data_IF_477408080350
#
_entry.id   IF_477408080350
#
_cell.length_a   1.000
_cell.length_b   1.000
_cell.length_c   1.000
_cell.angle_alpha   90.00
_cell.angle_beta   90.00
_cell.angle_gamma   90.00
#
_symmetry.space_group_name_H-M   'P 1'
#
loop_
_entity.id
_entity.type
_entity.pdbx_description
1 polymer ?
#
# COMPACT_ATOMS: atom_id res chain seq x y z
N UNK A 1 -7.87 -7.58 8.43
CA UNK A 1 -9.06 -8.23 7.43
C UNK A 1 -9.72 -9.23 7.36
N UNK A 2 -11.09 -9.62 7.18
CA UNK A 2 -11.73 -10.87 7.80
C UNK A 2 -11.53 -12.01 6.43
N UNK A 3 -11.12 -11.35 5.28
CA UNK A 3 -10.73 -12.41 4.18
C UNK A 3 -10.09 -13.32 3.57
N UNK A 4 -11.14 -14.20 3.44
CA UNK A 4 -10.41 -15.92 3.76
C UNK A 4 -8.99 -15.90 2.48
N UNK A 5 -7.94 -16.96 3.22
CA UNK A 5 -6.69 -16.89 2.59
C UNK A 5 -6.71 -17.66 1.46
N UNK A 6 -7.38 -18.00 1.05
CA UNK A 6 -8.00 -18.56 -0.55
C UNK A 6 -8.49 -17.70 -1.34
N UNK A 7 -9.75 -16.92 -0.93
CA UNK A 7 -10.34 -15.43 -1.60
C UNK A 7 -9.33 -14.68 -1.89
N UNK A 8 -8.28 -14.38 -0.86
CA UNK A 8 -7.47 -12.97 -1.47
C UNK A 8 -6.11 -13.68 -2.44
N UNK A 9 -6.02 -14.83 -2.45
CA UNK A 9 -4.73 -15.67 -3.37
C UNK A 9 -5.41 -15.82 -4.61
N UNK A 10 -6.86 -15.69 -4.98
CA UNK A 10 -6.86 -15.94 -6.25
C UNK A 10 -7.94 -14.22 -6.90
N UNK A 11 -8.18 -13.40 -5.63
CA UNK A 11 -7.96 -11.78 -6.00
C UNK A 11 -6.14 -11.46 -6.67
N UNK A 12 -5.45 -11.90 -5.53
CA UNK A 12 -3.92 -11.09 -6.31
C UNK A 12 -3.73 -12.22 -7.98
N UNK A 13 -4.39 -12.92 -7.89
CA UNK A 13 -4.06 -13.85 -9.22
C UNK A 13 -4.40 -13.09 -10.18
N UNK A 14 -5.81 -12.64 -10.20
CA UNK A 14 -7.16 -11.69 -11.47
C UNK A 14 -6.08 -11.00 -11.20
N UNK A 15 -5.55 -10.20 -10.68
CA UNK A 15 -4.87 -8.61 -10.40
C UNK A 15 -3.72 -8.85 -11.71
N UNK A 16 -2.65 -9.89 -10.70
CA UNK A 16 -1.12 -9.84 -11.47
C UNK A 16 -1.39 -10.43 -12.96
N UNK A 17 -2.76 -11.13 -13.70
CA UNK A 17 -2.26 -11.51 -14.84
C UNK A 17 -2.48 -10.75 -15.88
N UNK A 18 -1.33 -10.89 -16.66
CA UNK A 18 -1.03 -10.18 -17.71
C UNK A 18 -2.26 -9.74 -18.33
N UNK A 19 -2.82 -8.30 -18.73
CA UNK A 19 -4.11 -7.63 -19.59
C UNK A 19 -5.21 -7.91 -18.47
N UNK A 20 -4.71 -8.02 -17.40
CA UNK A 20 -5.87 -7.76 -15.96
C UNK A 20 -6.68 -6.77 -16.43
N UNK A 21 -8.32 -7.04 -16.58
CA UNK A 21 -8.81 -6.02 -17.07
C UNK A 21 -9.27 -4.93 -15.34
N UNK A 22 -8.56 -5.22 -14.37
CA UNK A 22 -8.65 -4.73 -13.05
C UNK A 22 -7.62 -3.94 -12.79
N UNK A 23 -7.64 -2.27 -12.99
CA UNK A 23 -7.35 -1.13 -12.89
C UNK A 23 -6.65 -1.11 -11.72
N UNK A 24 -7.91 -1.24 -10.21
CA UNK A 24 -7.35 -1.04 -8.94
C UNK A 24 -7.80 -2.36 -7.90
N UNK A 25 -6.87 -2.16 -6.89
CA UNK A 25 -6.88 -3.11 -5.87
C UNK A 25 -7.08 -2.27 -4.77
N UNK A 26 -7.65 -2.76 -3.91
CA UNK A 26 -8.10 -1.99 -3.01
C UNK A 26 -7.48 -3.30 -1.63
N UNK A 27 -6.54 -2.42 -0.52
CA UNK A 27 -6.09 -3.36 0.44
C UNK A 27 -6.41 -2.39 1.93
N UNK A 28 -6.71 -2.95 2.69
CA UNK A 28 -5.94 -2.12 4.10
C UNK A 28 -4.79 -2.31 4.37
N UNK A 29 -4.48 -1.08 5.01
CA UNK A 29 -2.60 -0.79 5.00
C UNK A 29 -2.39 -2.14 6.42
N UNK A 30 -2.94 -2.44 7.24
CA UNK A 30 -2.59 -3.60 7.66
C UNK A 30 -2.70 -4.80 7.14
N UNK A 31 -3.49 -5.33 6.31
CA UNK A 31 -3.29 -6.14 5.71
C UNK A 31 -2.26 -6.21 4.53
N UNK A 32 -1.71 -5.23 4.51
CA UNK A 32 -0.70 -5.46 3.36
C UNK A 32 0.52 -5.98 4.02
N UNK A 33 0.86 -5.70 5.43
CA UNK A 33 1.69 -6.49 6.02
C UNK A 33 2.15 -8.09 6.24
N UNK A 34 1.08 -9.05 5.54
CA UNK A 34 0.99 -10.05 4.90
C UNK A 34 1.80 -10.99 3.91
N UNK A 35 2.68 -10.25 3.59
CA UNK A 35 3.58 -10.88 2.50
C UNK A 35 3.13 -10.78 0.81
N UNK A 36 2.24 -10.06 0.70
CA UNK A 36 1.56 -10.03 -0.79
C UNK A 36 2.75 -9.97 -1.43
N UNK A 37 2.06 -9.81 -2.98
CA UNK A 37 2.49 -9.23 -4.15
C UNK A 37 1.58 -8.65 -4.81
N UNK A 38 2.10 -7.34 -5.28
CA UNK A 38 1.18 -6.61 -6.37
C UNK A 38 2.38 -6.70 -7.81
N UNK A 39 3.29 -6.73 -7.95
CA UNK A 39 4.02 -6.40 -8.79
C UNK A 39 3.34 -6.19 -10.27
N UNK A 40 2.23 -5.91 -10.41
CA UNK A 40 1.50 -5.63 -11.72
C UNK A 40 0.55 -4.46 -11.36
N UNK A 41 0.84 -3.50 -10.31
CA UNK A 41 0.51 -2.23 -10.02
C UNK A 41 2.38 -1.37 -9.78
N UNK A 42 2.07 -0.29 -10.53
CA UNK A 42 3.39 0.56 -10.20
C UNK A 42 2.62 2.04 -9.49
N UNK A 43 1.47 2.38 -9.62
CA UNK A 43 0.69 3.67 -8.59
C UNK A 43 0.13 3.32 -7.43
N UNK A 44 0.94 3.51 -5.86
CA UNK A 44 0.13 3.18 -4.88
C UNK A 44 -0.61 4.31 -4.38
N UNK A 45 -1.76 4.68 -3.55
CA UNK A 45 -2.48 5.85 -3.03
C UNK A 45 -2.56 5.25 -1.76
N UNK A 46 -1.73 6.04 -0.93
CA UNK A 46 -2.21 5.66 0.05
C UNK A 46 -3.52 7.23 1.06
N UNK A 47 -4.39 6.46 1.15
CA UNK A 47 -5.76 7.04 1.57
C UNK A 47 -5.55 7.85 2.48
N UNK A 48 -5.17 7.06 3.57
CA UNK A 48 -5.14 7.37 5.05
C UNK A 48 -3.71 6.96 5.88
N UNK A 49 -3.18 8.02 6.47
CA UNK A 49 -1.60 7.95 7.06
C UNK A 49 -2.35 7.03 8.52
N UNK A 50 -1.24 5.80 8.28
CA UNK A 50 -0.81 5.00 9.78
C UNK A 50 -0.37 5.68 10.83
N UNK A 51 -0.56 5.63 12.14
CA UNK A 51 0.63 6.12 13.30
C UNK A 51 1.92 5.94 13.17
N UNK A 52 1.94 4.17 12.72
CA UNK A 52 3.27 3.64 12.23
C UNK A 52 3.36 3.56 11.06
N UNK A 53 4.35 4.59 10.98
CA UNK A 53 4.98 4.73 9.25
C UNK A 53 5.32 3.29 8.60
N UNK A 54 5.74 2.33 9.99
CA UNK A 54 6.49 1.40 9.04
C UNK A 54 5.30 0.32 8.46
N UNK A 55 4.04 0.81 8.77
CA UNK A 55 2.95 0.23 7.92
C UNK A 55 2.58 0.78 6.74
N UNK A 56 3.14 1.73 6.43
CA UNK A 56 2.65 2.14 4.75
C UNK A 56 3.73 1.89 3.80
N UNK A 57 5.24 2.32 5.04
CA UNK A 57 6.34 1.73 4.22
C UNK A 57 6.11 0.45 3.53
N UNK A 58 5.74 -0.83 4.51
CA UNK A 58 5.62 -2.16 4.16
C UNK A 58 4.43 -2.44 3.16
N UNK A 59 3.22 -1.40 3.12
CA UNK A 59 2.13 -1.14 1.90
C UNK A 59 2.90 -0.71 0.26
N UNK A 60 3.91 0.09 0.71
CA UNK A 60 4.00 0.31 -0.70
C UNK A 60 5.05 -0.26 -1.09
N UNK A 61 6.11 -1.24 -0.27
CA UNK A 61 6.87 -2.14 -0.66
C UNK A 61 6.13 -3.56 -1.41
N UNK A 62 5.15 -3.43 -1.71
CA UNK A 62 3.66 -4.40 -2.40
C UNK A 62 4.27 -4.26 -3.50
N UNK A 63 3.88 -3.05 -4.52
CA UNK A 63 4.23 -2.36 -5.36
C UNK A 63 5.60 -2.56 -5.86
N UNK A 64 6.35 -1.79 -5.33
CA UNK A 64 7.87 -1.67 -5.26
C UNK A 64 8.65 -2.82 -5.02
N UNK A 65 9.00 -4.05 -5.91
CA UNK A 65 9.52 -4.93 -5.40
C UNK A 65 10.04 -5.50 -7.35
N UNK A 66 11.22 -6.58 -6.44
CA UNK A 66 12.22 -7.18 -7.72
C UNK A 66 11.17 -7.77 -9.00
N UNK A 67 11.15 -7.13 -10.06
CA UNK A 67 10.41 -8.15 -11.49
C UNK A 67 10.01 -6.63 -11.89
N UNK A 68 9.35 -5.61 -11.13
CA UNK A 68 8.55 -4.48 -11.48
C UNK A 68 9.35 -3.73 -12.88
N UNK A 69 8.72 -3.23 -13.75
CA UNK A 69 9.13 -2.83 -15.05
C UNK A 69 8.86 -1.68 -15.37
N UNK A 70 7.73 -0.88 -14.54
CA UNK A 70 7.64 0.33 -14.26
C UNK A 70 7.97 1.32 -12.88
N UNK A 71 8.20 2.60 -13.59
CA UNK A 71 8.06 3.48 -12.23
C UNK A 71 7.14 3.27 -11.38
N UNK A 72 7.56 3.42 -9.90
CA UNK A 72 6.95 3.41 -8.93
C UNK A 72 6.82 4.41 -8.57
N UNK A 73 5.11 4.73 -8.20
CA UNK A 73 5.01 5.89 -7.83
C UNK A 73 3.83 6.16 -6.45
N UNK A 74 4.30 6.47 -5.37
CA UNK A 74 3.99 6.50 -3.87
C UNK A 74 2.92 7.88 -4.06
N UNK A 75 2.02 8.22 -4.09
CA UNK A 75 0.93 9.10 -3.33
C UNK A 75 0.10 9.21 -2.01
N UNK A 76 0.49 10.21 -1.22
CA UNK A 76 -0.11 10.19 -0.12
C UNK A 76 -0.84 10.92 0.15
N UNK A 77 -2.82 11.02 -0.04
CA UNK A 77 -3.29 11.88 0.38
C UNK A 77 -3.50 12.32 1.59
N UNK A 78 -3.60 13.74 1.95
CA UNK A 78 -3.64 14.18 3.26
C UNK A 78 -4.60 15.50 3.41
N UNK A 79 -5.35 15.73 3.84
CA UNK A 79 -6.39 17.10 4.49
C UNK A 79 -5.58 18.33 4.81
N UNK A 80 -5.57 19.05 4.44
CA UNK A 80 -5.01 20.10 4.85
C UNK A 80 -5.91 20.68 6.19
N UNK A 81 -5.15 21.38 6.95
CA UNK A 81 -5.65 22.26 7.75
C UNK A 81 -6.86 21.00 8.94
N UNK A 82 -6.27 19.73 9.11
CA UNK A 82 -6.99 18.72 9.55
C UNK A 82 -5.78 17.76 10.66
N UNK A 83 -6.50 16.90 11.40
CA UNK A 83 -6.22 15.76 12.26
C UNK A 83 -5.20 15.20 11.18
N UNK A 84 -5.16 14.64 10.02
CA UNK A 84 -4.42 14.01 9.22
C UNK A 84 -2.92 14.64 8.98
N UNK A 85 -2.46 15.89 9.32
CA UNK A 85 -1.38 16.37 9.25
C UNK A 85 -0.21 16.38 10.52
N UNK A 86 -1.33 16.18 11.60
CA UNK A 86 -0.45 15.95 13.11
C UNK A 86 -0.37 14.55 13.18
N UNK A 87 -1.30 13.43 12.32
CA UNK A 87 -1.09 12.31 11.99
C UNK A 87 0.35 12.24 11.38
N UNK A 88 0.52 12.42 10.25
CA UNK A 88 1.57 12.84 9.54
C UNK A 88 2.65 12.85 10.44
N UNK A 89 2.77 13.93 10.68
CA UNK A 89 4.14 14.61 10.76
C UNK A 89 4.47 14.01 12.58
N UNK A 90 3.51 13.13 13.19
CA UNK A 90 3.70 12.49 14.36
C UNK A 90 4.88 11.03 14.00
N UNK A 91 4.10 10.51 12.66
CA UNK A 91 4.74 9.46 11.61
C UNK A 91 5.96 9.85 11.64
N UNK A 92 6.01 11.13 10.36
CA UNK A 92 7.25 11.54 10.19
C UNK A 92 8.15 11.59 11.90
N UNK A 93 8.17 12.09 12.71
CA UNK A 93 9.15 12.15 13.57
C UNK A 93 9.51 10.68 14.32
N UNK A 94 8.72 9.64 14.49
CA UNK A 94 8.69 8.46 14.41
C UNK A 94 10.10 7.97 13.31
N UNK A 95 9.70 7.74 12.16
CA UNK A 95 10.95 7.42 11.25
C UNK A 95 12.32 8.29 11.30
N UNK A 96 11.93 9.44 12.13
CA UNK A 96 13.16 10.33 12.07
C UNK A 96 14.13 10.09 13.51
N UNK A 97 13.65 9.41 14.21
CA UNK A 97 14.18 8.79 15.55
C UNK A 97 14.55 7.49 15.84
N UNK A 98 14.19 6.37 14.54
CA UNK A 98 14.62 5.26 14.27
C UNK A 98 15.93 5.60 13.46
#
# INVERSE_FOLDING_TARGET
GTTKSEDRAALLKKFNEPGSQYFIFLLSTRAGGLGLNLQAADTVIIFDSDWNPHQDLQAQDRAHRIGQQNEVRVLRLCTVNSVEEKILAAAKYKLNVD
#
